data_IF_763796406873
#
_entry.id   IF_763796406873
#
_cell.length_a   1.000
_cell.length_b   1.000
_cell.length_c   1.000
_cell.angle_alpha   90.00
_cell.angle_beta   90.00
_cell.angle_gamma   90.00
#
_symmetry.space_group_name_H-M   'P 1'
#
loop_
_entity.id
_entity.type
_entity.pdbx_description
1 polymer ?
#
# COMPACT_ATOMS: atom_id res chain seq x y z
N UNK A 1 57.41 53.99 -57.70
CA UNK A 1 57.58 52.80 -57.00
C UNK A 1 55.76 52.59 -56.54
N UNK A 2 55.09 51.79 -57.25
CA UNK A 2 53.73 51.87 -56.62
C UNK A 2 53.42 50.24 -57.01
N UNK A 3 53.57 49.16 -56.34
CA UNK A 3 53.01 48.17 -56.40
C UNK A 3 51.51 47.59 -56.62
N UNK A 4 50.59 47.60 -57.97
CA UNK A 4 49.49 47.19 -57.76
C UNK A 4 49.16 45.82 -57.13
N UNK A 5 48.02 46.07 -56.41
CA UNK A 5 47.64 45.05 -55.01
C UNK A 5 46.14 44.43 -56.16
N UNK A 6 46.21 42.92 -56.59
CA UNK A 6 44.92 42.65 -56.98
C UNK A 6 43.57 42.60 -56.11
N UNK A 7 42.74 43.46 -57.18
CA UNK A 7 41.19 43.71 -56.38
C UNK A 7 40.74 42.40 -56.08
N UNK A 8 40.03 42.51 -54.69
CA UNK A 8 39.23 41.19 -54.37
C UNK A 8 38.25 40.97 -55.51
N UNK A 9 38.06 39.70 -55.45
CA UNK A 9 36.90 39.71 -56.75
C UNK A 9 35.27 39.22 -55.90
N UNK A 10 34.61 40.05 -56.16
CA UNK A 10 33.36 40.14 -55.88
C UNK A 10 32.65 38.59 -56.01
N UNK A 11 32.51 38.01 -55.38
CA UNK A 11 31.62 36.78 -55.56
C UNK A 11 30.09 37.03 -55.47
N UNK A 12 29.31 36.89 -56.68
CA UNK A 12 27.89 36.88 -56.62
C UNK A 12 27.52 36.68 -55.72
N UNK A 13 26.33 36.94 -54.63
CA UNK A 13 25.27 36.56 -53.74
C UNK A 13 24.83 34.97 -53.93
N UNK A 14 25.39 34.22 -53.59
CA UNK A 14 24.97 32.79 -53.99
C UNK A 14 24.38 32.50 -52.83
N UNK A 15 22.91 31.93 -53.31
CA UNK A 15 22.08 31.51 -52.03
C UNK A 15 22.61 30.16 -51.76
N UNK A 16 22.94 30.52 -50.14
CA UNK A 16 23.32 29.61 -49.45
C UNK A 16 22.25 28.44 -48.94
N UNK A 17 22.17 27.30 -49.64
CA UNK A 17 21.14 26.62 -49.48
C UNK A 17 21.79 26.02 -48.71
N UNK A 18 22.64 25.81 -48.36
CA UNK A 18 23.42 24.45 -47.19
C UNK A 18 23.00 25.31 -46.07
N UNK A 19 22.86 26.56 -45.96
CA UNK A 19 22.26 26.88 -44.21
C UNK A 19 20.48 26.90 -44.47
N UNK A 20 20.33 27.09 -45.44
CA UNK A 20 18.32 26.71 -45.62
C UNK A 20 18.36 25.20 -45.23
N UNK A 21 19.29 24.00 -45.80
CA UNK A 21 18.87 22.68 -45.36
C UNK A 21 18.95 22.47 -43.98
N UNK A 22 20.21 23.14 -43.75
CA UNK A 22 20.53 22.71 -42.11
C UNK A 22 19.61 23.79 -40.84
N UNK A 23 18.82 24.99 -41.18
CA UNK A 23 17.59 25.17 -40.57
C UNK A 23 16.73 24.29 -41.03
N UNK A 24 16.49 23.68 -41.73
CA UNK A 24 15.17 22.87 -42.38
C UNK A 24 15.24 21.73 -41.46
N UNK A 25 16.46 21.11 -41.45
CA UNK A 25 16.89 20.00 -41.00
C UNK A 25 16.62 19.61 -39.41
N UNK A 26 16.97 20.68 -39.07
CA UNK A 26 17.31 21.11 -37.50
C UNK A 26 15.73 21.37 -36.98
N UNK A 27 14.98 21.78 -38.47
CA UNK A 27 13.61 22.70 -37.71
C UNK A 27 12.63 21.27 -38.08
N UNK A 28 12.91 20.71 -39.16
CA UNK A 28 11.92 19.35 -38.99
C UNK A 28 12.63 17.78 -37.82
N UNK A 29 13.60 18.37 -37.34
CA UNK A 29 14.06 17.19 -37.07
C UNK A 29 13.42 17.27 -35.36
N UNK A 30 13.11 18.61 -34.95
CA UNK A 30 12.69 18.96 -33.66
C UNK A 30 11.39 18.90 -33.73
N UNK A 31 10.95 19.07 -34.92
CA UNK A 31 9.40 18.54 -34.95
C UNK A 31 8.76 17.33 -34.88
N UNK A 32 9.30 16.58 -35.43
CA UNK A 32 9.64 14.90 -35.19
C UNK A 32 9.72 14.57 -33.62
N UNK A 33 11.02 14.69 -33.39
CA UNK A 33 10.69 14.53 -31.73
C UNK A 33 9.40 15.24 -30.70
N UNK A 34 9.42 16.31 -31.23
CA UNK A 34 8.02 16.74 -30.48
C UNK A 34 6.65 15.98 -30.67
N UNK A 35 6.91 15.35 -32.29
CA UNK A 35 5.19 14.95 -32.23
C UNK A 35 5.48 13.24 -32.23
N UNK A 36 6.46 13.02 -31.50
CA UNK A 36 6.49 11.17 -31.35
C UNK A 36 6.45 11.27 -29.70
N UNK A 37 7.02 12.74 -28.79
CA UNK A 37 6.50 12.76 -27.64
C UNK A 37 5.11 12.63 -27.35
N UNK A 38 4.64 14.35 -28.17
CA UNK A 38 3.31 14.20 -27.79
C UNK A 38 2.25 13.14 -28.19
N UNK A 39 2.74 11.94 -28.82
CA UNK A 39 2.09 10.86 -29.29
C UNK A 39 2.31 9.73 -28.07
N UNK A 40 3.34 9.55 -27.70
CA UNK A 40 3.57 9.02 -26.27
C UNK A 40 2.90 9.49 -25.10
N UNK A 41 3.03 10.71 -25.23
CA UNK A 41 2.14 11.17 -23.87
C UNK A 41 0.64 10.86 -23.86
N UNK A 42 0.25 11.29 -25.46
CA UNK A 42 -1.32 11.37 -25.73
C UNK A 42 -1.56 9.75 -25.67
N UNK A 43 -0.94 8.71 -25.66
CA UNK A 43 -0.78 6.95 -25.89
C UNK A 43 -1.48 6.63 -24.18
N UNK A 44 -1.01 7.32 -23.54
CA UNK A 44 -1.51 6.99 -22.01
C UNK A 44 -3.10 7.66 -21.93
N UNK A 45 -3.87 7.22 -22.39
CA UNK A 45 -4.95 7.37 -21.88
C UNK A 45 -5.09 7.16 -20.15
N UNK A 46 -5.55 8.03 -19.35
CA UNK A 46 -6.14 7.73 -18.10
C UNK A 46 -7.03 6.42 -18.57
N UNK A 47 -6.92 5.60 -18.18
CA UNK A 47 -8.29 5.27 -18.02
C UNK A 47 -9.28 5.86 -17.46
N UNK A 48 -10.77 6.01 -17.78
CA UNK A 48 -11.44 6.19 -16.63
C UNK A 48 -11.73 5.31 -15.29
N UNK A 49 -10.51 5.60 -14.38
CA UNK A 49 -10.88 4.75 -12.89
C UNK A 49 -12.05 5.62 -12.04
N UNK A 50 -13.07 5.29 -12.24
CA UNK A 50 -13.92 5.22 -11.85
C UNK A 50 -13.37 5.48 -10.06
N UNK A 51 -12.97 6.13 -9.76
CA UNK A 51 -12.35 6.22 -8.18
C UNK A 51 -13.88 6.11 -7.20
N UNK A 52 -13.40 4.33 -6.86
CA UNK A 52 -14.10 4.08 -6.03
C UNK A 52 -14.69 5.14 -5.14
N UNK A 53 -16.40 5.49 -4.49
CA UNK A 53 -16.37 6.65 -3.41
C UNK A 53 -15.86 5.67 -1.89
N UNK A 54 -14.67 6.56 -1.43
CA UNK A 54 -14.49 5.99 -0.57
C UNK A 54 -15.20 6.90 0.61
N UNK A 55 -15.57 5.71 2.12
CA UNK A 55 -16.44 6.55 2.56
C UNK A 55 -16.36 5.63 4.06
N UNK A 56 -16.07 6.51 5.09
CA UNK A 56 -15.82 6.54 6.35
C UNK A 56 -16.80 5.15 6.92
N UNK A 57 -16.61 3.47 7.26
CA UNK A 57 -17.08 2.89 8.06
C UNK A 57 -17.41 3.36 9.64
N UNK A 58 -18.88 2.90 9.95
CA UNK A 58 -18.86 2.79 11.18
C UNK A 58 -19.18 1.43 11.66
N UNK A 59 -18.98 0.24 10.86
CA UNK A 59 -19.02 -1.17 10.87
C UNK A 59 -17.64 -1.94 11.68
N UNK A 60 -18.00 -2.51 12.17
CA UNK A 60 -16.48 -3.37 12.70
C UNK A 60 -15.96 -3.69 11.49
N UNK A 61 -14.12 -3.74 11.61
CA UNK A 61 -13.55 -4.02 10.65
C UNK A 61 -12.49 -5.57 11.12
N UNK A 62 -12.93 -6.29 10.26
CA UNK A 62 -11.58 -7.60 9.91
C UNK A 62 -10.58 -7.41 9.03
N UNK A 63 -9.82 -7.48 9.22
CA UNK A 63 -8.25 -7.34 8.99
C UNK A 63 -7.28 -8.81 7.76
N UNK A 64 -6.87 -8.05 7.03
CA UNK A 64 -6.39 -9.11 5.97
C UNK A 64 -5.01 -8.46 6.09
N UNK A 65 -4.00 -9.11 5.39
CA UNK A 65 -3.07 -9.02 4.73
C UNK A 65 -2.89 -9.78 3.01
N UNK A 66 -2.23 -8.84 2.49
CA UNK A 66 -1.81 -9.33 1.05
C UNK A 66 -0.49 -9.45 0.92
N UNK A 67 0.37 -10.66 0.81
CA UNK A 67 1.67 -10.55 0.86
C UNK A 67 1.72 -11.77 0.02
N UNK A 68 2.85 -11.96 -0.59
CA UNK A 68 3.53 -13.19 -2.10
C UNK A 68 2.19 -13.49 -2.92
N UNK A 69 1.01 -12.92 -3.03
CA UNK A 69 -0.02 -13.30 -3.61
C UNK A 69 -0.54 -14.12 -3.01
N UNK A 70 -0.81 -13.89 -1.19
CA UNK A 70 -1.46 -14.52 -0.84
C UNK A 70 -2.64 -13.82 0.98
N UNK A 71 -3.36 -14.34 1.12
CA UNK A 71 -4.47 -13.96 1.32
C UNK A 71 -4.26 -14.15 2.74
N UNK A 72 -3.63 -13.52 4.22
CA UNK A 72 -3.78 -13.67 5.65
C UNK A 72 -4.74 -12.89 6.61
N UNK A 73 -5.27 -13.96 7.44
CA UNK A 73 -6.30 -13.06 8.24
C UNK A 73 -5.22 -12.73 9.02
N UNK A 74 -5.82 -12.06 10.26
CA UNK A 74 -4.88 -10.94 11.10
C UNK A 74 -5.58 -11.82 12.34
N UNK A 75 -6.59 -11.90 12.35
CA UNK A 75 -7.18 -12.31 13.58
C UNK A 75 -7.29 -11.47 14.91
N UNK A 76 -7.06 -10.32 14.33
CA UNK A 76 -7.20 -8.86 15.23
C UNK A 76 -7.86 -9.26 16.71
N UNK A 77 -9.00 -9.24 16.38
CA UNK A 77 -10.23 -9.46 17.45
C UNK A 77 -10.03 -10.43 18.67
N UNK A 78 -9.08 -11.68 18.27
CA UNK A 78 -9.26 -12.60 18.87
C UNK A 78 -7.52 -12.54 19.66
N UNK A 79 -6.85 -11.66 18.84
CA UNK A 79 -5.41 -10.98 19.62
C UNK A 79 -6.13 -10.09 20.89
N UNK A 80 -7.03 -9.02 20.40
CA UNK A 80 -7.27 -7.84 21.03
C UNK A 80 -7.86 -8.43 22.64
N UNK A 81 -8.78 -9.52 22.12
CA UNK A 81 -9.48 -10.39 23.52
C UNK A 81 -8.22 -10.89 24.54
N UNK A 82 -7.01 -11.35 23.78
CA UNK A 82 -6.11 -12.02 24.49
C UNK A 82 -5.32 -11.10 25.62
N UNK A 83 -5.04 -9.81 24.78
CA UNK A 83 -4.78 -8.34 25.47
C UNK A 83 -5.94 -7.38 26.28
N UNK A 84 -6.45 -7.37 26.33
CA UNK A 84 -7.59 -7.11 26.96
C UNK A 84 -7.85 -8.00 28.37
N UNK A 85 -7.71 -9.66 28.06
CA UNK A 85 -7.40 -10.58 29.32
C UNK A 85 -6.30 -10.01 30.19
N UNK A 86 -5.15 -9.91 29.23
CA UNK A 86 -3.39 -9.74 29.73
C UNK A 86 -3.88 -8.47 30.86
N UNK A 87 -4.24 -7.43 30.02
CA UNK A 87 -4.15 -6.15 30.57
C UNK A 87 -4.68 -5.89 31.76
N UNK A 88 -5.91 -6.56 31.99
CA UNK A 88 -6.70 -6.76 33.59
C UNK A 88 -6.38 -7.71 34.52
N UNK A 89 -5.31 -8.31 34.32
CA UNK A 89 -4.41 -9.06 35.34
C UNK A 89 -3.23 -8.41 35.51
N UNK A 90 -2.83 -7.09 34.74
CA UNK A 90 -1.88 -6.53 34.82
C UNK A 90 -2.21 -5.43 35.86
N UNK A 91 -3.43 -4.84 35.74
CA UNK A 91 -3.99 -3.62 36.46
C UNK A 91 -4.27 -4.04 37.42
N UNK A 92 -4.25 -5.42 38.34
CA UNK A 92 -5.36 -6.05 39.16
C UNK A 92 -4.33 -6.10 40.62
N UNK A 93 -2.46 -5.85 40.61
CA UNK A 93 -1.74 -5.17 41.25
C UNK A 93 -1.56 -3.63 41.37
N UNK A 94 -2.29 -3.02 42.48
CA UNK A 94 -2.47 -1.29 42.68
C UNK A 94 -0.77 -1.31 43.18
N UNK A 95 0.12 -1.77 43.54
CA UNK A 95 1.24 -2.01 43.94
C UNK A 95 2.37 -1.76 43.04
N UNK A 96 2.15 -1.82 41.71
CA UNK A 96 3.30 -2.32 40.90
C UNK A 96 3.83 -1.37 40.79
N UNK A 97 5.32 -1.53 40.25
CA UNK A 97 5.88 -0.21 39.74
C UNK A 97 5.66 -0.13 38.31
N UNK A 98 6.40 1.27 37.95
CA UNK A 98 5.90 1.62 36.76
C UNK A 98 6.99 0.78 35.43
N UNK A 99 7.99 -0.18 36.16
CA UNK A 99 9.00 -0.91 35.08
C UNK A 99 8.58 -2.40 35.32
N UNK A 100 7.88 -2.67 36.37
CA UNK A 100 7.23 -4.12 36.25
C UNK A 100 5.99 -4.16 35.51
N UNK A 101 4.95 -2.82 35.64
CA UNK A 101 3.88 -3.10 34.27
C UNK A 101 4.43 -2.83 33.57
N UNK A 102 5.56 -2.22 32.48
CA UNK A 102 6.13 -2.43 31.57
C UNK A 102 6.79 -3.59 31.24
N UNK A 103 7.25 -4.12 32.04
CA UNK A 103 7.58 -5.83 31.98
C UNK A 103 6.89 -6.65 31.49
N UNK A 104 5.39 -6.62 32.41
CA UNK A 104 4.30 -7.29 32.01
C UNK A 104 4.05 -6.89 30.81
N UNK A 105 3.91 -5.63 30.44
CA UNK A 105 3.40 -5.69 28.93
C UNK A 105 3.98 -5.99 27.72
N UNK A 106 5.63 -5.82 28.27
CA UNK A 106 6.76 -6.41 27.22
C UNK A 106 6.74 -7.93 26.93
N UNK A 107 6.40 -8.89 27.99
CA UNK A 107 6.38 -9.70 28.34
C UNK A 107 5.19 -11.10 27.79
N UNK A 108 3.86 -9.93 27.48
CA UNK A 108 3.12 -10.62 26.55
C UNK A 108 3.27 -11.19 25.38
N UNK A 109 2.56 -12.60 25.10
CA UNK A 109 3.07 -13.53 24.11
C UNK A 109 2.04 -13.94 23.49
N UNK A 110 1.23 -13.56 21.88
CA UNK A 110 0.31 -14.73 21.64
C UNK A 110 0.21 -14.68 20.50
N UNK A 111 -0.44 -16.04 19.70
CA UNK A 111 0.12 -16.52 18.37
C UNK A 111 -1.30 -16.68 17.99
N UNK A 112 -1.79 -15.79 16.55
CA UNK A 112 -2.86 -16.28 16.07
C UNK A 112 -2.69 -17.21 14.81
N UNK A 113 -3.34 -17.97 13.84
CA UNK A 113 -3.03 -18.90 12.55
C UNK A 113 -1.56 -18.38 12.32
N UNK A 114 -1.43 -17.19 11.75
CA UNK A 114 -0.70 -16.83 10.84
C UNK A 114 0.41 -15.41 11.47
N UNK A 115 -0.09 -14.98 12.99
CA UNK A 115 1.03 -13.80 13.47
C UNK A 115 1.38 -14.56 14.69
N UNK A 116 2.71 -14.12 14.85
CA UNK A 116 2.92 -13.35 15.97
C UNK A 116 2.67 -12.23 16.99
N UNK A 117 1.75 -11.74 17.95
CA UNK A 117 1.95 -10.93 18.67
C UNK A 117 2.58 -10.64 19.43
N UNK A 118 2.83 -9.16 19.70
CA UNK A 118 4.00 -8.58 20.93
C UNK A 118 3.49 -7.56 21.33
N UNK A 119 3.28 -6.90 22.30
CA UNK A 119 3.40 -5.64 22.71
C UNK A 119 4.34 -4.90 22.81
N UNK A 120 4.31 -3.50 22.55
CA UNK A 120 6.00 -2.57 22.76
C UNK A 120 4.96 -1.47 23.72
N UNK A 121 5.86 -0.97 24.26
CA UNK A 121 5.77 1.00 24.78
C UNK A 121 6.48 1.76 24.56
N UNK A 122 5.74 2.69 23.56
CA UNK A 122 6.85 3.27 23.15
C UNK A 122 5.99 5.27 23.56
N UNK A 123 6.80 5.84 23.75
CA UNK A 123 6.80 7.51 24.03
C UNK A 123 6.47 8.36 23.41
N UNK A 124 5.33 8.88 23.06
CA UNK A 124 4.80 10.14 22.09
C UNK A 124 4.55 11.31 22.77
N UNK A 125 5.62 12.34 22.85
CA UNK A 125 6.05 12.90 24.00
C UNK A 125 6.06 12.28 25.62
N UNK A 126 5.16 13.19 26.75
CA UNK A 126 4.87 12.51 28.04
C UNK A 126 3.95 10.97 27.66
N UNK A 127 3.73 11.07 26.97
CA UNK A 127 2.53 9.85 26.50
C UNK A 127 2.79 8.47 26.47
N UNK A 128 2.97 7.71 27.44
CA UNK A 128 2.95 6.07 26.66
C UNK A 128 1.96 5.81 25.84
N UNK A 129 2.56 5.46 24.82
CA UNK A 129 1.63 4.58 24.01
C UNK A 129 1.47 2.74 23.46
N UNK A 130 0.90 2.13 24.10
CA UNK A 130 0.56 1.03 23.89
C UNK A 130 0.99 0.56 22.28
N UNK A 131 1.76 -0.42 21.94
CA UNK A 131 1.80 -0.55 20.42
C UNK A 131 1.49 -2.23 20.49
N UNK A 132 0.82 -2.95 19.43
CA UNK A 132 0.73 -4.14 19.21
C UNK A 132 1.14 -4.77 17.99
N UNK A 133 2.41 -5.15 18.09
CA UNK A 133 2.97 -6.13 16.46
C UNK A 133 2.36 -7.12 16.28
N UNK A 134 1.88 -7.33 14.81
CA UNK A 134 1.65 -8.82 14.03
C UNK A 134 3.05 -8.55 13.24
N UNK A 135 3.62 -9.97 13.77
CA UNK A 135 4.89 -10.38 13.40
C UNK A 135 4.40 -11.67 12.35
N UNK A 136 4.71 -11.88 11.51
CA UNK A 136 3.75 -12.93 10.61
C UNK A 136 4.97 -14.07 10.94
N UNK A 137 4.43 -15.35 11.06
CA UNK A 137 4.70 -16.77 11.43
C UNK A 137 5.66 -17.42 10.49
N UNK A 138 5.23 -17.25 9.66
CA UNK A 138 5.54 -17.93 7.98
C UNK A 138 4.94 -16.89 7.16
N UNK A 139 6.76 -16.75 6.37
CA UNK A 139 6.18 -15.74 5.03
C UNK A 139 5.41 -15.85 4.09
N UNK A 140 5.50 -17.43 4.02
CA UNK A 140 4.54 -18.06 2.62
C UNK A 140 3.26 -18.65 3.39
N UNK A 141 2.93 -18.15 4.34
CA UNK A 141 1.49 -18.70 4.60
C UNK A 141 0.48 -17.98 4.46
N UNK A 142 -0.66 -18.35 4.40
CA UNK A 142 -1.92 -18.01 3.95
C UNK A 142 -2.25 -18.83 2.53
N UNK A 143 -3.37 -18.72 2.06
CA UNK A 143 -4.12 -18.98 0.58
C UNK A 143 -3.40 -18.37 -0.21
N UNK A 144 -3.42 -18.78 -1.43
CA UNK A 144 -2.97 -18.35 -2.85
C UNK A 144 -4.29 -18.06 -3.15
N UNK A 145 -4.26 -16.33 -3.91
CA UNK A 145 -5.13 -15.75 -4.53
C UNK A 145 -5.88 -16.16 -5.90
N UNK A 146 -5.54 -17.45 -6.02
CA UNK A 146 -6.26 -18.57 -7.36
C UNK A 146 -6.87 -19.43 -6.46
N UNK A 147 -6.77 -19.47 -5.39
CA UNK A 147 -7.05 -20.66 -4.10
C UNK A 147 -8.57 -20.00 -3.59
N UNK A 148 -8.73 -18.58 -3.27
CA UNK A 148 -9.81 -17.93 -2.66
C UNK A 148 -11.17 -18.32 -2.55
N UNK A 149 -11.61 -19.02 -4.49
CA UNK A 149 -12.84 -19.11 -4.44
C UNK A 149 -13.10 -20.67 -3.80
N UNK A 150 -12.22 -21.18 -3.68
CA UNK A 150 -12.69 -22.97 -3.57
C UNK A 150 -13.41 -22.99 -1.97
N UNK A 151 -13.84 -23.92 -1.70
CA UNK A 151 -14.71 -24.27 -0.97
C UNK A 151 -13.83 -24.17 0.46
N UNK A 152 -13.14 -25.35 0.05
CA UNK A 152 -11.81 -25.50 1.21
C UNK A 152 -11.59 -23.81 2.00
N UNK A 153 -11.53 -23.02 1.14
CA UNK A 153 -10.76 -21.77 1.84
C UNK A 153 -10.68 -21.38 3.10
N UNK A 154 -9.69 -20.90 3.77
CA UNK A 154 -10.16 -20.37 4.62
C UNK A 154 -10.26 -18.78 5.16
N UNK A 155 -10.53 -18.26 3.76
CA UNK A 155 -10.37 -16.84 3.35
C UNK A 155 -12.45 -16.59 3.23
N UNK A 156 -12.92 -17.80 2.80
CA UNK A 156 -14.21 -18.19 2.35
C UNK A 156 -15.05 -18.76 3.65
N UNK A 157 -14.54 -18.90 4.32
CA UNK A 157 -14.53 -19.61 6.09
C UNK A 157 -15.00 -18.37 6.48
N UNK A 158 -14.04 -17.20 6.77
CA UNK A 158 -13.79 -15.95 7.76
C UNK A 158 -15.33 -15.38 6.96
N UNK A 159 -14.98 -14.97 5.47
CA UNK A 159 -16.23 -14.36 5.25
C UNK A 159 -18.09 -15.35 5.35
N UNK A 160 -17.87 -16.37 5.37
CA UNK A 160 -19.37 -16.78 5.77
C UNK A 160 -19.60 -16.65 7.12
N UNK A 161 -18.57 -16.37 8.24
CA UNK A 161 -18.83 -16.21 9.37
C UNK A 161 -19.01 -14.43 9.84
N UNK A 162 -18.86 -13.72 8.97
CA UNK A 162 -18.84 -12.29 9.14
C UNK A 162 -20.12 -11.88 8.34
N UNK A 163 -21.09 -10.93 8.99
CA UNK A 163 -22.04 -10.42 8.63
C UNK A 163 -21.13 -9.18 8.02
N UNK A 164 -21.78 -9.08 6.68
CA UNK A 164 -21.65 -7.66 5.85
C UNK A 164 -22.39 -6.80 5.94
N UNK A 165 -23.46 -6.90 7.00
CA UNK A 165 -24.18 -5.69 7.73
C UNK A 165 -23.76 -5.29 9.04
N UNK A 166 -22.43 -6.33 9.58
CA UNK A 166 -22.16 -5.89 10.49
C UNK A 166 -20.28 -4.99 10.85
N UNK A 167 -19.97 -5.87 9.53
CA UNK A 167 -18.33 -5.96 9.31
C UNK A 167 -18.26 -5.62 7.88
N UNK A 168 -17.04 -4.34 8.15
CA UNK A 168 -16.12 -3.99 6.66
C UNK A 168 -15.20 -4.97 6.74
N UNK A 169 -14.45 -5.42 5.82
CA UNK A 169 -12.78 -5.79 5.50
C UNK A 169 -12.12 -4.48 4.72
N UNK A 170 -10.76 -4.98 5.18
CA UNK A 170 -9.62 -4.08 5.00
C UNK A 170 -8.35 -4.88 4.84
N UNK A 171 -8.10 -4.54 4.16
CA UNK A 171 -6.44 -5.49 3.57
C UNK A 171 -5.57 -4.69 3.44
N UNK A 172 -4.69 -4.84 4.50
CA UNK A 172 -2.91 -4.43 3.89
C UNK A 172 -2.18 -4.69 2.61
N UNK A 173 -2.60 -4.05 2.30
CA UNK A 173 -1.71 -4.90 0.48
C UNK A 173 0.07 -4.50 0.41
N UNK A 174 0.68 -5.76 0.44
CA UNK A 174 2.32 -5.49 -0.02
C UNK A 174 2.12 -5.16 -1.10
N UNK A 175 3.93 -5.06 -1.76
CA UNK A 175 3.86 -4.85 -3.26
C UNK A 175 3.93 -6.08 -4.10
N UNK A 176 3.94 -7.09 -3.38
CA UNK A 176 3.69 -8.47 -4.30
C UNK A 176 2.41 -9.24 -3.76
N UNK A 177 1.54 -7.92 -3.18
CA UNK A 177 -0.09 -8.53 -3.01
C UNK A 177 -1.25 -8.23 -3.88
N UNK A 178 -0.79 -7.65 -4.64
CA UNK A 178 -1.89 -7.08 -5.44
C UNK A 178 -2.77 -8.02 -6.34
N UNK A 179 -2.69 -9.20 -6.74
CA UNK A 179 -3.20 -10.10 -7.66
C UNK A 179 -4.25 -10.84 -6.48
N UNK A 180 -3.69 -11.07 -5.13
CA UNK A 180 -4.56 -11.43 -3.98
C UNK A 180 -5.49 -10.37 -3.91
N UNK A 181 -5.23 -8.87 -3.55
CA UNK A 181 -6.11 -7.98 -3.14
C UNK A 181 -7.35 -8.08 -3.97
N UNK A 182 -7.22 -8.13 -5.51
CA UNK A 182 -7.87 -7.84 -6.31
C UNK A 182 -8.85 -9.03 -6.80
N UNK A 183 -8.35 -10.01 -6.42
CA UNK A 183 -9.31 -11.40 -6.24
C UNK A 183 -10.12 -11.73 -4.98
N UNK A 184 -9.39 -11.52 -3.61
CA UNK A 184 -10.26 -11.44 -2.82
C UNK A 184 -11.22 -10.29 -2.64
N UNK A 185 -10.70 -9.27 -3.01
CA UNK A 185 -11.99 -7.51 -2.70
C UNK A 185 -13.20 -8.34 -4.00
N UNK A 186 -12.87 -8.84 -4.91
CA UNK A 186 -13.90 -9.04 -6.09
C UNK A 186 -14.51 -10.28 -5.26
N UNK A 187 -14.21 -11.12 -4.44
CA UNK A 187 -14.95 -12.58 -4.15
C UNK A 187 -15.64 -11.21 -2.40
N UNK A 188 -14.94 -10.62 -1.95
CA UNK A 188 -15.49 -9.79 -0.50
C UNK A 188 -16.71 -9.08 -1.22
N UNK A 189 -17.03 -8.54 -2.28
CA UNK A 189 -17.40 -7.69 -2.76
C UNK A 189 -19.30 -8.35 -3.28
N UNK A 190 -19.03 -9.59 -3.69
CA UNK A 190 -20.21 -10.14 -4.40
C UNK A 190 -20.67 -11.09 -3.03
N UNK A 191 -19.89 -10.85 -2.12
CA UNK A 191 -20.70 -11.36 -1.02
C UNK A 191 -21.07 -10.02 0.50
N UNK A 192 -21.04 -9.16 -0.72
CA UNK A 192 -21.79 -7.97 -0.02
C UNK A 192 -21.11 -7.41 0.79
N UNK A 193 -19.90 -7.49 1.28
CA UNK A 193 -18.78 -6.78 1.63
C UNK A 193 -18.38 -5.29 1.41
N UNK A 194 -18.55 -4.25 2.17
CA UNK A 194 -17.57 -3.15 1.64
C UNK A 194 -16.21 -3.72 2.12
N UNK A 195 -15.32 -2.86 1.04
CA UNK A 195 -14.04 -3.29 1.30
C UNK A 195 -13.22 -1.83 1.29
N UNK A 196 -12.37 -1.93 2.50
CA UNK A 196 -10.93 -0.47 2.64
C UNK A 196 -9.69 -1.27 1.72
N UNK A 197 -8.71 -0.59 1.83
CA UNK A 197 -7.25 -1.24 1.78
C UNK A 197 -6.28 0.16 1.95
N UNK A 198 -5.22 -0.71 2.84
CA UNK A 198 -3.38 0.03 2.68
C UNK A 198 -2.60 -0.22 2.05
N UNK A 199 -1.85 0.71 1.18
CA UNK A 199 -0.56 0.11 0.94
C UNK A 199 0.26 -0.08 2.01
N UNK A 200 1.32 -1.21 1.80
CA UNK A 200 1.78 -1.62 3.06
C UNK A 200 3.65 -2.12 2.69
N UNK A 201 4.90 -1.19 3.13
CA UNK A 201 6.18 -1.50 2.28
C UNK A 201 6.43 -2.90 3.04
N UNK A 202 7.06 -3.70 2.08
CA UNK A 202 7.81 -4.18 2.49
C UNK A 202 8.67 -4.47 3.39
N UNK A 203 8.87 -5.71 4.30
CA UNK A 203 9.54 -5.76 5.28
C UNK A 203 8.77 -5.16 6.94
N UNK A 204 7.67 -4.32 7.11
CA UNK A 204 7.65 -3.74 8.12
C UNK A 204 5.99 -4.66 8.82
N UNK A 205 6.58 -4.23 9.88
CA UNK A 205 5.27 -5.26 10.78
C UNK A 205 4.04 -4.51 10.50
N UNK A 206 2.62 -5.36 10.60
CA UNK A 206 1.48 -4.24 10.95
C UNK A 206 1.65 -3.68 12.29
N UNK A 207 1.27 -2.73 12.87
CA UNK A 207 1.66 -2.52 13.93
C UNK A 207 0.10 -1.92 14.28
N UNK A 208 -0.62 -1.52 15.38
CA UNK A 208 -1.79 -1.34 15.71
C UNK A 208 -1.63 -0.18 16.80
N UNK A 209 -2.19 0.97 17.21
CA UNK A 209 -1.66 1.75 18.44
C UNK A 209 -3.28 1.87 19.32
N UNK A 210 -2.99 1.70 20.73
CA UNK A 210 -3.75 1.96 21.95
C UNK A 210 -4.25 3.43 21.64
N UNK A 211 -5.72 3.51 21.99
CA UNK A 211 -6.44 5.08 21.92
C UNK A 211 -6.38 5.77 19.96
N UNK A 212 -6.17 5.32 19.17
CA UNK A 212 -5.36 5.72 17.95
C UNK A 212 -6.83 5.01 16.97
N UNK A 213 -8.09 5.38 16.98
CA UNK A 213 -8.84 4.93 16.20
C UNK A 213 -8.29 5.21 14.94
N UNK A 214 -8.48 4.01 14.24
CA UNK A 214 -7.50 3.83 12.76
C UNK A 214 -9.18 4.34 11.94
N UNK A 215 -8.69 5.52 11.59
CA UNK A 215 -9.53 5.71 10.21
C UNK A 215 -9.49 4.94 9.02
N UNK A 216 -10.38 4.38 8.97
CA UNK A 216 -10.99 3.28 8.00
C UNK A 216 -11.89 3.91 6.86
N UNK A 217 -10.78 4.13 5.70
CA UNK A 217 -12.02 4.10 4.48
C UNK A 217 -12.64 2.43 3.55
N UNK A 218 -13.62 3.12 2.90
CA UNK A 218 -14.16 1.66 2.48
C UNK A 218 -14.59 1.97 1.49
N UNK A 219 -14.82 0.98 0.23
CA UNK A 219 -15.22 1.09 -1.01
C UNK A 219 -16.18 0.43 -1.43
#
# INVERSE_FOLDING_TARGET
>A
MKRSRPRPRVQPPGQNLDSFLDVLTNTVGVMIFVCLFASLTASISPALVRTPMARETRKQVYFFECRENRALPLEKDAASEAIDRHLRQVSDNPFASVDQIQQQLTSFRYSTRYYDVRLSLVLQGEKPILQTHFEPRDRLGGEFFNTLEKPSSNFRRVLDRLSPARYSLVFFVRPDGFDCFRAARGIAWRSGFDVGWEPMGEGRSIVFVSGGGRRVTVQ
#
